data_IF_464108822999
#
_entry.id   IF_464108822999
#
_cell.length_a   1.000
_cell.length_b   1.000
_cell.length_c   1.000
_cell.angle_alpha   90.00
_cell.angle_beta   90.00
_cell.angle_gamma   90.00
#
_symmetry.space_group_name_H-M   'P 1'
#
loop_
_entity.id
_entity.type
_entity.pdbx_description
1 polymer ?
#
# COMPACT_ATOMS: atom_id res chain seq x y z
N UNK A 1 1.97 2.70 -18.51
CA UNK A 1 2.61 1.15 -17.59
C UNK A 1 2.39 1.14 -16.42
N UNK A 2 2.22 2.06 -15.61
CA UNK A 2 2.20 1.95 -13.91
C UNK A 2 0.69 0.80 -13.94
N UNK A 3 -0.25 1.23 -14.26
CA UNK A 3 -1.78 0.46 -14.28
C UNK A 3 -1.19 -1.23 -14.41
N UNK A 4 -0.62 -1.41 -15.50
CA UNK A 4 -0.59 -2.95 -16.46
C UNK A 4 0.63 -3.49 -15.22
N UNK A 5 1.64 -3.22 -15.17
CA UNK A 5 2.49 -3.80 -13.34
C UNK A 5 1.85 -3.40 -12.31
N UNK A 6 1.05 -2.99 -12.13
CA UNK A 6 0.34 -3.31 -10.77
C UNK A 6 -0.33 -4.55 -10.94
N UNK A 7 -1.30 -4.71 -12.06
CA UNK A 7 -2.20 -5.27 -12.21
C UNK A 7 -1.68 -6.90 -12.46
N UNK A 8 -1.10 -6.61 -13.03
CA UNK A 8 0.21 -8.16 -13.18
C UNK A 8 0.63 -8.72 -12.06
N UNK A 9 1.54 -7.55 -11.43
CA UNK A 9 1.93 -8.01 -10.34
C UNK A 9 1.05 -8.94 -9.30
N UNK A 10 0.15 -7.94 -9.04
CA UNK A 10 -0.99 -8.02 -8.10
C UNK A 10 -1.65 -9.37 -8.20
N UNK A 11 -2.43 -9.66 -9.02
CA UNK A 11 -3.76 -10.43 -9.59
C UNK A 11 -3.24 -11.62 -10.42
N UNK A 12 -2.20 -11.91 -11.44
CA UNK A 12 -1.37 -12.52 -11.94
C UNK A 12 -0.24 -13.45 -11.52
N UNK A 13 0.81 -12.69 -10.42
CA UNK A 13 2.06 -13.42 -9.67
C UNK A 13 1.51 -13.44 -8.44
N UNK A 14 0.71 -12.13 -7.82
CA UNK A 14 0.76 -12.61 -6.29
C UNK A 14 -0.37 -13.20 -6.20
N UNK A 15 -1.83 -13.32 -6.93
CA UNK A 15 -3.27 -13.76 -6.97
C UNK A 15 -3.71 -13.88 -5.02
N UNK A 16 -3.56 -12.55 -4.05
CA UNK A 16 -3.95 -12.86 -3.08
C UNK A 16 -5.82 -13.03 -3.14
N UNK A 17 -6.19 -13.37 -1.69
CA UNK A 17 -7.43 -13.77 -1.53
C UNK A 17 -8.12 -12.72 -0.61
N UNK A 18 -9.47 -12.90 -0.34
CA UNK A 18 -10.02 -11.47 0.42
C UNK A 18 -9.60 -12.37 1.97
N UNK A 19 -9.37 -11.14 2.60
CA UNK A 19 -9.07 -11.74 4.03
C UNK A 19 -7.07 -11.77 4.19
N UNK A 20 -6.69 -11.74 3.07
CA UNK A 20 -4.93 -11.86 3.13
C UNK A 20 -4.25 -10.54 3.48
N UNK A 21 -2.77 -10.52 4.05
CA UNK A 21 -2.50 -8.88 4.29
C UNK A 21 -1.35 -9.07 3.26
N UNK A 22 -1.72 -7.43 2.73
CA UNK A 22 -1.13 -7.07 1.88
C UNK A 22 -0.16 -6.19 2.23
N UNK A 23 0.82 -6.07 1.63
CA UNK A 23 2.16 -4.82 2.47
C UNK A 23 2.53 -3.83 0.70
N UNK A 24 2.44 -2.75 0.95
CA UNK A 24 2.80 -2.00 -0.30
C UNK A 24 3.89 -1.00 0.41
N UNK A 25 4.97 -1.16 -0.39
CA UNK A 25 6.16 0.05 -0.27
C UNK A 25 5.94 1.01 -0.81
N UNK A 26 6.33 1.69 -0.63
CA UNK A 26 6.03 3.29 -1.21
C UNK A 26 4.90 3.32 -2.24
N UNK A 27 3.81 3.02 -1.75
CA UNK A 27 2.51 2.80 -1.46
C UNK A 27 1.85 4.48 -1.96
N UNK A 28 1.98 5.76 -1.85
CA UNK A 28 1.95 6.84 -2.78
C UNK A 28 2.72 6.91 -3.94
N UNK A 29 3.31 5.46 -4.63
CA UNK A 29 3.84 5.66 -6.05
C UNK A 29 2.89 5.62 -7.04
N UNK A 30 3.46 5.72 -8.55
CA UNK A 30 2.59 5.27 -9.41
C UNK A 30 1.86 3.97 -9.92
N UNK A 31 2.83 3.10 -9.36
CA UNK A 31 2.02 1.45 -8.88
C UNK A 31 0.99 1.24 -7.71
N UNK A 32 2.24 1.69 -6.30
CA UNK A 32 1.81 1.17 -5.67
C UNK A 32 0.13 1.95 -4.74
N UNK A 33 -0.09 3.25 -5.50
CA UNK A 33 -1.45 3.47 -4.81
C UNK A 33 -2.43 2.64 -5.62
N UNK A 34 -1.98 2.09 -6.89
CA UNK A 34 -2.76 1.39 -7.71
C UNK A 34 -3.30 -0.24 -6.88
N UNK A 35 -2.13 -0.49 -6.55
CA UNK A 35 -1.56 -1.97 -6.02
C UNK A 35 -3.04 -1.54 -4.47
N UNK A 36 -2.35 -0.96 -3.91
CA UNK A 36 -3.52 -0.96 -2.92
C UNK A 36 -4.55 -0.51 -2.92
N UNK A 37 -5.43 0.05 -4.05
CA UNK A 37 -6.56 0.19 -4.25
C UNK A 37 -7.51 -1.21 -4.27
N UNK A 38 -6.63 -2.02 -5.69
CA UNK A 38 -6.96 -3.17 -5.54
C UNK A 38 -6.95 -3.67 -4.30
N UNK A 39 -6.10 -4.25 -4.12
CA UNK A 39 -5.93 -5.06 -2.27
C UNK A 39 -7.11 -4.61 -1.32
N UNK A 40 -7.55 -3.18 -1.53
CA UNK A 40 -8.66 -2.66 -0.56
C UNK A 40 -10.26 -3.37 -1.22
N UNK A 41 -10.16 -3.39 -2.81
CA UNK A 41 -11.42 -3.80 -3.27
C UNK A 41 -11.58 -4.95 -3.27
N UNK A 42 -10.51 -5.89 -3.41
CA UNK A 42 -10.33 -7.45 -2.75
C UNK A 42 -10.74 -7.71 -1.23
N UNK A 43 -11.07 -6.95 -0.77
CA UNK A 43 -10.95 -7.31 0.63
C UNK A 43 -9.58 -7.92 1.63
N UNK A 44 -8.26 -7.10 1.10
CA UNK A 44 -7.35 -7.66 2.51
C UNK A 44 -6.92 -6.44 3.07
N UNK A 45 -6.18 -6.99 4.10
CA UNK A 45 -5.88 -6.07 4.79
C UNK A 45 -4.81 -5.16 4.40
N UNK A 46 -4.75 -3.94 4.58
CA UNK A 46 -3.46 -3.32 3.67
C UNK A 46 -2.84 -2.30 4.61
N UNK A 47 -1.30 -2.55 4.63
CA UNK A 47 -0.37 -1.64 5.25
C UNK A 47 0.34 -1.48 3.85
N UNK A 48 0.65 0.13 4.26
CA UNK A 48 1.25 1.12 3.21
C UNK A 48 2.59 1.81 3.99
N UNK A 49 3.85 1.76 3.26
CA UNK A 49 4.78 2.79 3.57
C UNK A 49 4.82 4.03 3.05
N UNK A 50 5.24 5.35 2.62
CA UNK A 50 5.45 6.57 2.32
C UNK A 50 6.36 7.28 2.96
N UNK A 51 6.95 7.81 2.00
CA UNK A 51 8.21 8.99 2.69
C UNK A 51 7.60 10.31 3.06
N UNK A 52 6.92 10.52 3.27
CA UNK A 52 6.08 11.78 4.12
C UNK A 52 5.10 11.78 4.43
N UNK A 53 4.35 12.68 5.84
CA UNK A 53 3.28 12.25 6.03
C UNK A 53 1.86 13.15 5.69
N UNK A 54 2.16 13.91 4.97
CA UNK A 54 0.96 14.13 3.77
C UNK A 54 0.47 12.93 2.78
N UNK A 55 1.66 11.99 2.08
CA UNK A 55 1.73 11.01 1.72
C UNK A 55 1.12 9.52 2.19
N UNK A 56 1.04 9.66 3.96
CA UNK A 56 0.14 8.76 4.50
C UNK A 56 -0.69 8.78 4.87
N UNK A 57 -1.32 10.05 5.09
CA UNK A 57 -2.54 11.05 4.57
C UNK A 57 -3.52 10.88 3.87
N UNK A 58 -2.64 10.28 2.72
CA UNK A 58 -3.38 10.22 1.91
C UNK A 58 -3.47 9.19 1.49
N UNK A 59 -2.76 7.82 1.73
CA UNK A 59 -3.30 6.35 1.78
C UNK A 59 -4.06 6.12 3.13
N UNK A 60 -4.14 6.57 4.27
CA UNK A 60 -5.38 6.74 4.99
C UNK A 60 -6.75 6.89 4.63
N UNK A 61 -6.99 8.40 4.01
CA UNK A 61 -7.81 9.03 4.34
C UNK A 61 -8.90 8.56 2.67
N UNK A 62 -7.85 8.49 1.74
CA UNK A 62 -8.37 8.71 0.42
C UNK A 62 -8.38 7.30 -0.34
N UNK A 63 -7.34 6.57 -0.07
CA UNK A 63 -7.79 5.21 -0.51
C UNK A 63 -7.67 3.92 0.35
N UNK A 64 -7.34 4.38 1.89
CA UNK A 64 -8.35 3.34 2.78
C UNK A 64 -8.03 2.60 3.28
N UNK A 65 -6.05 2.71 3.16
CA UNK A 65 -5.72 1.40 3.58
C UNK A 65 -6.00 1.52 5.12
N UNK A 66 -5.39 0.03 5.89
CA UNK A 66 -5.87 -0.43 7.29
C UNK A 66 -5.00 0.17 8.32
N UNK A 67 -3.64 0.32 7.83
CA UNK A 67 -2.47 0.91 7.89
C UNK A 67 -1.57 1.51 7.65
N UNK A 68 -0.59 3.01 7.68
CA UNK A 68 0.07 4.06 6.96
C UNK A 68 1.18 4.30 8.10
N UNK A 69 2.20 4.05 7.27
CA UNK A 69 3.61 4.56 8.02
C UNK A 69 4.64 5.88 7.37
N UNK A 70 5.18 6.94 7.99
CA UNK A 70 6.48 7.07 7.00
C UNK A 70 7.49 6.51 7.79
N UNK A 71 8.61 6.04 6.29
CA UNK A 71 9.69 4.93 6.55
C UNK A 71 10.66 5.92 6.98
N UNK A 72 10.21 6.87 7.05
CA UNK A 72 11.37 8.07 7.14
C UNK A 72 11.46 8.34 8.93
N UNK A 73 10.58 8.68 9.30
CA UNK A 73 10.09 8.32 10.66
C UNK A 73 11.52 7.60 11.51
N UNK A 74 12.78 8.68 12.14
CA UNK A 74 13.51 8.11 13.18
C UNK A 74 12.77 7.29 14.20
N UNK A 75 11.66 6.83 14.64
CA UNK A 75 11.27 6.43 15.61
C UNK A 75 11.77 4.89 16.08
N UNK A 76 12.86 3.95 15.13
CA UNK A 76 13.25 2.66 15.29
C UNK A 76 14.30 2.61 15.92
N UNK A 77 14.50 3.68 17.17
CA UNK A 77 16.32 3.78 17.31
C UNK A 77 16.43 3.54 19.10
N UNK A 78 15.11 3.36 19.29
CA UNK A 78 14.37 3.86 21.23
C UNK A 78 14.82 2.92 21.85
N UNK A 79 15.26 1.81 21.50
CA UNK A 79 14.93 0.17 22.12
C UNK A 79 16.19 -0.50 22.14
#
# INVERSE_FOLDING_TARGET
MPGLTAYAGFYEVCSPKKGDYVYVSAASGAVGQLVGQFAKWLGCYVVGSAGSKEKVELLKNKFSFDVAFNYKSQTWLLH
#
